data_IF_339102641598
#
_entry.id   IF_339102641598
#
_cell.length_a   1.000
_cell.length_b   1.000
_cell.length_c   1.000
_cell.angle_alpha   90.00
_cell.angle_beta   90.00
_cell.angle_gamma   90.00
#
_symmetry.space_group_name_H-M   'P 1'
#
loop_
_entity.id
_entity.type
_entity.pdbx_description
1 polymer ?
#
# COMPACT_ATOMS: atom_id res chain seq x y z
N UNK A 1 -3.44 2.58 -5.99
CA UNK A 1 -4.27 2.36 -5.43
C UNK A 1 -5.51 3.65 -4.73
N UNK A 2 -6.08 3.88 -5.40
CA UNK A 2 -6.82 5.31 -4.55
C UNK A 2 -7.75 4.63 -3.38
N UNK A 3 -8.27 4.01 -3.13
CA UNK A 3 -8.63 2.88 -2.13
C UNK A 3 -8.19 2.78 -0.53
N UNK A 4 -6.23 2.67 -0.83
CA UNK A 4 -5.18 2.74 0.22
C UNK A 4 -4.90 3.79 0.59
N UNK A 5 -5.28 5.06 -0.74
CA UNK A 5 -4.81 6.50 0.14
C UNK A 5 -6.14 7.26 0.72
N UNK A 6 -7.29 6.87 0.38
CA UNK A 6 -8.10 6.95 1.51
C UNK A 6 -8.78 6.37 2.50
N UNK A 7 -7.62 5.33 2.91
CA UNK A 7 -7.66 4.71 4.60
C UNK A 7 -6.85 5.23 4.91
N UNK A 8 -5.76 5.57 4.20
CA UNK A 8 -4.81 6.29 4.98
C UNK A 8 -5.30 7.82 5.35
N UNK A 9 -6.02 8.50 4.28
CA UNK A 9 -6.37 10.14 4.87
C UNK A 9 -7.33 9.49 6.12
N UNK A 10 -8.22 8.70 5.82
CA UNK A 10 -9.46 8.61 7.44
C UNK A 10 -9.01 7.91 8.47
N UNK A 11 -7.46 7.33 8.81
CA UNK A 11 -6.85 7.05 9.60
C UNK A 11 -6.22 7.90 10.22
N UNK A 12 -5.41 9.08 9.01
CA UNK A 12 -5.33 10.43 9.84
C UNK A 12 -6.03 11.11 10.67
N UNK A 13 -7.53 11.01 9.89
CA UNK A 13 -8.37 12.22 10.57
C UNK A 13 -8.56 11.56 11.89
N UNK A 14 -9.03 10.20 12.03
CA UNK A 14 -9.15 9.63 12.80
C UNK A 14 -8.15 9.92 14.33
N UNK A 15 -7.04 9.69 14.09
CA UNK A 15 -5.83 9.76 14.49
C UNK A 15 -5.64 11.42 14.64
N UNK A 16 -6.05 12.09 15.56
CA UNK A 16 -6.46 13.45 15.93
C UNK A 16 -5.16 14.02 16.58
N UNK A 17 -4.00 13.93 15.28
CA UNK A 17 -2.27 13.18 15.78
C UNK A 17 -1.89 15.16 15.69
N UNK A 18 -1.90 15.98 16.56
CA UNK A 18 -0.67 16.92 16.65
C UNK A 18 0.50 16.75 16.68
N UNK A 19 1.27 15.79 15.41
CA UNK A 19 2.60 15.99 15.47
C UNK A 19 2.59 17.17 14.37
N UNK A 20 4.07 17.77 14.54
CA UNK A 20 4.54 18.76 14.13
C UNK A 20 4.60 18.20 12.47
N UNK A 21 4.79 19.56 12.06
CA UNK A 21 4.53 18.98 10.28
C UNK A 21 5.97 18.10 10.25
N UNK A 22 7.26 18.45 10.46
CA UNK A 22 8.17 17.37 9.88
C UNK A 22 7.96 15.93 10.63
N UNK A 23 7.42 15.51 11.44
CA UNK A 23 7.10 14.22 11.70
C UNK A 23 6.59 13.29 10.54
N UNK A 24 6.01 13.74 9.37
CA UNK A 24 4.88 13.50 8.56
C UNK A 24 5.93 13.30 7.39
N UNK A 25 5.49 12.13 6.46
CA UNK A 25 5.90 12.06 5.07
C UNK A 25 4.48 11.96 3.98
N UNK A 26 4.55 12.65 3.29
CA UNK A 26 3.57 12.83 2.00
C UNK A 26 3.60 12.05 0.98
N UNK A 27 2.35 10.98 0.45
CA UNK A 27 2.51 10.41 -0.60
C UNK A 27 2.47 11.34 -1.80
N UNK A 28 3.32 11.49 -3.05
CA UNK A 28 3.38 9.88 -3.69
C UNK A 28 5.43 9.84 -3.04
N UNK A 29 5.96 8.68 -2.44
CA UNK A 29 7.24 8.72 -1.87
C UNK A 29 7.37 6.87 -2.48
N UNK A 30 8.97 7.37 -2.47
CA UNK A 30 9.73 6.14 -2.31
C UNK A 30 10.65 5.63 -0.97
N UNK A 31 11.41 4.47 -0.54
CA UNK A 31 12.35 4.20 0.49
C UNK A 31 12.91 3.51 -0.10
N UNK A 32 14.62 3.70 -0.06
CA UNK A 32 15.70 2.89 -0.10
C UNK A 32 16.09 2.65 1.34
N UNK A 33 16.24 1.09 1.68
CA UNK A 33 16.76 0.86 2.51
C UNK A 33 17.75 0.06 2.50
N UNK A 34 18.74 -0.09 3.40
CA UNK A 34 20.29 -0.33 3.06
C UNK A 34 20.48 -0.98 4.74
N UNK A 35 21.55 -1.47 4.92
CA UNK A 35 21.86 -2.34 6.18
C UNK A 35 22.37 -0.37 6.95
N UNK A 36 22.58 -0.30 8.07
CA UNK A 36 22.84 0.73 9.08
C UNK A 36 24.52 1.17 8.97
N UNK A 37 25.08 0.18 8.31
CA UNK A 37 26.40 0.35 8.38
C UNK A 37 26.91 1.02 6.26
N UNK A 38 25.73 0.62 6.27
CA UNK A 38 26.66 1.07 4.44
C UNK A 38 26.88 2.19 4.68
N UNK A 39 27.92 3.00 3.63
CA UNK A 39 28.37 3.98 3.61
C UNK A 39 27.30 4.76 2.36
N UNK A 40 26.65 5.97 2.57
CA UNK A 40 25.82 6.67 1.64
C UNK A 40 26.84 8.04 1.03
N UNK A 41 27.36 8.03 -0.02
CA UNK A 41 27.93 9.34 -0.72
C UNK A 41 26.34 10.06 -1.53
N UNK A 42 26.01 11.16 -1.73
CA UNK A 42 25.34 11.73 -2.12
C UNK A 42 25.44 12.65 -3.13
N UNK A 43 25.21 12.94 -4.21
CA UNK A 43 25.36 14.14 -5.07
C UNK A 43 24.53 15.14 -5.61
N UNK A 44 23.68 16.28 -5.25
CA UNK A 44 22.57 16.79 -5.33
C UNK A 44 23.16 17.83 -6.27
N UNK A 45 22.27 18.00 -7.69
CA UNK A 45 22.38 19.43 -8.68
C UNK A 45 22.06 20.24 -8.00
N UNK A 46 22.72 21.59 -8.02
CA UNK A 46 22.02 22.84 -7.68
C UNK A 46 20.72 23.37 -7.45
N UNK A 47 19.77 22.57 -8.83
CA UNK A 47 18.37 22.58 -8.60
C UNK A 47 17.61 21.57 -8.22
N UNK A 48 18.47 20.81 -7.37
CA UNK A 48 17.82 19.59 -6.61
C UNK A 48 16.85 18.55 -8.15
N UNK A 49 16.80 18.83 -8.77
CA UNK A 49 16.15 18.22 -10.09
C UNK A 49 16.86 16.74 -10.36
N UNK A 50 17.85 16.64 -9.81
CA UNK A 50 19.03 15.66 -10.33
C UNK A 50 19.94 14.99 -9.08
N UNK A 51 19.72 13.86 -8.34
CA UNK A 51 20.37 13.25 -7.12
C UNK A 51 20.60 11.75 -7.49
N UNK A 52 22.09 11.84 -7.48
CA UNK A 52 22.57 10.60 -7.38
C UNK A 52 23.70 9.64 -6.17
N UNK A 53 22.65 8.66 -5.74
CA UNK A 53 23.19 7.78 -4.90
C UNK A 53 24.36 7.04 -4.89
N UNK A 54 25.39 6.57 -4.23
CA UNK A 54 26.55 5.64 -4.41
C UNK A 54 26.03 4.73 -2.86
N UNK A 55 25.80 3.49 -2.99
CA UNK A 55 26.30 3.16 -1.63
C UNK A 55 26.80 1.85 -1.96
N UNK A 56 27.69 2.05 -0.54
CA UNK A 56 28.72 1.19 -0.94
C UNK A 56 28.40 -1.01 -0.58
N UNK A 57 27.20 -0.93 0.06
CA UNK A 57 26.57 -2.04 0.07
C UNK A 57 24.92 -2.27 -0.97
N UNK A 58 24.23 -3.09 -0.62
CA UNK A 58 23.07 -3.93 -1.37
C UNK A 58 22.06 -2.89 -0.93
N UNK A 59 21.15 -2.66 -1.34
CA UNK A 59 19.80 -1.58 -0.75
C UNK A 59 18.79 -2.21 -1.71
N UNK A 60 17.66 -1.87 -0.81
CA UNK A 60 16.05 -2.27 -1.36
C UNK A 60 15.53 -1.01 -1.69
N UNK A 61 14.61 -1.17 -3.18
CA UNK A 61 13.45 0.27 -3.30
C UNK A 61 11.97 -0.28 -2.96
N UNK A 62 11.50 0.45 -1.97
CA UNK A 62 9.83 0.18 -2.17
C UNK A 62 9.02 1.58 -2.62
N UNK A 63 8.11 1.12 -3.17
CA UNK A 63 7.10 2.61 -3.40
C UNK A 63 6.27 2.59 -2.23
N UNK A 64 5.47 3.16 -2.31
CA UNK A 64 4.58 4.24 -1.55
C UNK A 64 3.53 3.35 -1.63
N UNK A 65 2.98 2.61 -2.37
CA UNK A 65 1.67 1.64 -2.63
C UNK A 65 1.93 0.50 -1.49
N UNK A 66 3.26 -0.47 -2.03
CA UNK A 66 3.77 -1.24 -1.48
C UNK A 66 3.86 -1.38 0.16
N UNK A 67 4.31 -0.29 0.61
CA UNK A 67 4.49 -0.19 2.14
C UNK A 67 3.10 -0.10 2.86
N UNK A 68 2.19 0.95 1.71
CA UNK A 68 0.75 1.15 2.74
C UNK A 68 -0.36 0.45 2.56
N UNK A 69 -0.27 -0.55 1.39
CA UNK A 69 -0.60 -2.24 1.86
C UNK A 69 -0.25 -3.17 2.83
N UNK A 70 1.15 -3.24 3.03
CA UNK A 70 1.31 -4.06 4.42
C UNK A 70 0.87 -3.13 5.65
N UNK A 71 1.28 -2.06 5.99
CA UNK A 71 0.66 -1.29 6.84
C UNK A 71 -1.02 -0.86 7.09
N UNK A 72 -1.33 -1.13 5.97
CA UNK A 72 -3.04 -1.14 6.33
C UNK A 72 -3.80 -1.96 6.02
N UNK A 73 -3.41 -3.23 4.81
CA UNK A 73 -4.08 -4.45 4.39
C UNK A 73 -3.83 -5.91 5.26
N UNK A 74 -2.12 -5.98 6.01
CA UNK A 74 -1.99 -6.99 6.11
C UNK A 74 -1.76 -7.31 8.09
N UNK A 75 -3.30 -7.84 8.44
CA UNK A 75 -3.41 -7.64 9.99
C UNK A 75 -2.99 -9.00 10.21
N UNK A 76 -1.67 -9.30 10.53
CA UNK A 76 -1.14 -10.40 11.78
C UNK A 76 -1.49 -11.47 11.57
N UNK A 77 -0.98 -12.46 11.49
CA UNK A 77 -0.37 -13.66 11.83
C UNK A 77 -0.63 -13.70 13.34
N UNK A 78 -1.92 -13.73 14.02
CA UNK A 78 -1.99 -14.08 15.24
C UNK A 78 -3.85 -14.31 15.33
N UNK A 79 -3.95 -15.74 14.18
CA UNK A 79 -5.39 -15.86 14.92
C UNK A 79 -6.67 -15.43 15.13
N UNK A 80 -7.00 -14.55 14.14
CA UNK A 80 -8.54 -13.60 14.05
C UNK A 80 -8.52 -12.79 12.94
N UNK A 81 -9.32 -14.49 12.02
CA UNK A 81 -10.14 -13.83 10.85
C UNK A 81 -11.64 -12.75 11.25
N UNK A 82 -11.24 -11.33 11.83
CA UNK A 82 -12.10 -10.40 12.39
C UNK A 82 -11.60 -9.06 12.07
N UNK A 83 -10.05 -8.59 11.95
CA UNK A 83 -10.03 -7.41 11.04
C UNK A 83 -10.01 -6.79 9.97
N UNK A 84 -10.36 -7.59 8.93
CA UNK A 84 -10.67 -7.43 7.74
C UNK A 84 -11.80 -6.89 6.94
N UNK A 85 -12.86 -7.27 7.89
CA UNK A 85 -14.34 -6.80 8.09
C UNK A 85 -15.14 -5.45 8.25
N UNK A 86 -14.85 -5.50 9.52
CA UNK A 86 -15.04 -4.22 9.96
C UNK A 86 -14.91 -2.89 9.78
N UNK A 87 -13.83 -2.95 8.66
CA UNK A 87 -13.18 -1.32 7.98
C UNK A 87 -13.63 -0.90 6.54
N UNK A 88 -14.59 -2.49 6.59
CA UNK A 88 -15.17 -2.04 5.12
C UNK A 88 -16.71 -1.43 4.75
N UNK A 89 -17.16 -1.55 5.78
CA UNK A 89 -18.42 -1.33 6.52
C UNK A 89 -18.81 0.63 6.42
N UNK A 90 -17.45 0.62 6.76
CA UNK A 90 -17.04 2.11 7.53
C UNK A 90 -16.94 3.26 5.93
N UNK A 91 -16.27 2.18 5.23
CA UNK A 91 -16.00 3.05 3.64
C UNK A 91 -17.06 3.63 3.10
N UNK A 92 -17.03 5.27 2.63
CA UNK A 92 -17.95 5.58 1.46
C UNK A 92 -18.68 4.78 0.69
N UNK A 93 -19.86 5.34 0.46
CA UNK A 93 -21.00 3.96 -0.50
C UNK A 93 -20.16 4.26 -1.46
N UNK A 94 -19.99 4.76 -1.91
CA UNK A 94 -19.33 4.55 -3.74
C UNK A 94 -17.81 4.28 -3.67
N UNK A 95 -17.12 3.81 -2.88
CA UNK A 95 -16.00 3.04 -2.56
C UNK A 95 -16.50 1.99 -2.58
N UNK A 96 -17.43 1.30 -1.52
CA UNK A 96 -18.09 -0.11 -1.64
C UNK A 96 -18.20 -0.33 -2.59
N UNK A 97 -19.10 0.10 -3.76
CA UNK A 97 -19.89 -0.18 -4.39
C UNK A 97 -18.82 -0.37 -5.68
N UNK A 98 -17.77 0.30 -5.82
CA UNK A 98 -16.84 0.04 -7.05
C UNK A 98 -16.09 -1.24 -6.53
N UNK A 99 -15.61 -1.23 -5.80
CA UNK A 99 -14.74 -2.55 -4.98
C UNK A 99 -15.54 -3.66 -4.85
N UNK A 100 -17.39 -3.61 -5.00
CA UNK A 100 -18.23 -4.73 -5.00
C UNK A 100 -18.05 -5.02 -6.74
N UNK A 101 -18.65 -3.77 -7.82
CA UNK A 101 -17.87 -4.34 -9.15
C UNK A 101 -17.44 -4.69 -9.47
N UNK A 102 -16.01 -4.38 -8.93
CA UNK A 102 -14.28 -4.81 -9.48
C UNK A 102 -14.50 -6.24 -9.19
N UNK A 103 -14.87 -6.70 -7.92
CA UNK A 103 -14.91 -7.96 -7.74
C UNK A 103 -15.77 -8.69 -7.96
N UNK A 104 -17.30 -8.60 -8.79
CA UNK A 104 -17.97 -9.13 -9.76
C UNK A 104 -17.24 -9.38 -11.10
N UNK A 105 -16.70 -8.58 -11.59
CA UNK A 105 -15.70 -8.73 -12.96
C UNK A 105 -14.95 -9.32 -12.72
N UNK A 106 -14.04 -9.64 -11.90
CA UNK A 106 -12.72 -10.79 -11.50
C UNK A 106 -13.36 -12.01 -11.12
N UNK A 107 -14.75 -12.51 -10.47
CA UNK A 107 -15.36 -13.48 -10.41
C UNK A 107 -16.32 -13.84 -11.60
N UNK A 108 -16.67 -13.11 -12.56
CA UNK A 108 -17.28 -13.88 -13.64
C UNK A 108 -16.18 -14.40 -14.84
N UNK A 109 -14.83 -13.73 -14.67
CA UNK A 109 -13.58 -13.71 -15.52
C UNK A 109 -12.70 -15.03 -15.36
N UNK A 110 -12.95 -15.13 -13.75
CA UNK A 110 -12.82 -16.96 -13.47
C UNK A 110 -13.09 -18.22 -13.62
N UNK A 111 -14.54 -17.41 -14.27
CA UNK A 111 -16.07 -18.55 -14.30
C UNK A 111 -15.88 -19.39 -15.20
N UNK A 112 -15.13 -19.56 -16.39
CA UNK A 112 -15.20 -20.54 -17.59
C UNK A 112 -14.44 -21.38 -17.92
N UNK A 113 -13.79 -21.95 -16.54
CA UNK A 113 -13.49 -23.30 -16.57
C UNK A 113 -13.61 -24.22 -15.92
N UNK A 114 -14.60 -24.70 -15.86
CA UNK A 114 -15.50 -26.11 -15.42
C UNK A 114 -16.55 -26.51 -15.91
N UNK A 115 -16.53 -26.56 -17.40
CA UNK A 115 -17.78 -27.80 -17.68
C UNK A 115 -17.07 -29.14 -19.07
N UNK A 116 -16.50 -30.00 -18.78
CA UNK A 116 -16.49 -31.34 -19.58
C UNK A 116 -15.80 -31.94 -18.99
N UNK A 117 -16.31 -33.50 -17.86
CA UNK A 117 -15.98 -34.59 -18.32
C UNK A 117 -16.87 -35.18 -17.24
N UNK A 118 -17.88 -35.80 -18.10
CA UNK A 118 -18.69 -36.81 -17.34
C UNK A 118 -19.72 -37.28 -18.79
N UNK A 119 -19.40 -38.35 -19.43
CA UNK A 119 -19.81 -39.31 -19.51
C UNK A 119 -19.37 -40.95 -19.81
N UNK A 120 -19.74 -42.16 -19.06
CA UNK A 120 -19.75 -43.33 -19.22
C UNK A 120 -18.99 -44.01 -20.28
#
# INVERSE_FOLDING_TARGET
SEIVEQRLARKNQRRHARKAAGDKVHVPFVIASTNPKCEVECEISPDRKDMVFHFTDAFEIQDSNEILRRLLCEDTEHGGEKAGYDELSDLPADVLQKYEETKKEKEEENGDETESNHSS
#
